data_IF_920818923476
#
_entry.id   IF_920818923476
#
_cell.length_a   1.000
_cell.length_b   1.000
_cell.length_c   1.000
_cell.angle_alpha   90.00
_cell.angle_beta   90.00
_cell.angle_gamma   90.00
#
_symmetry.space_group_name_H-M   'P 1'
#
loop_
_entity.id
_entity.type
_entity.pdbx_description
1 polymer ?
#
# COMPACT_ATOMS: atom_id res chain seq x y z
N UNK A 1 -5.30 12.16 9.00
CA UNK A 1 -5.56 12.33 8.23
C UNK A 1 -6.62 10.93 8.37
N UNK A 2 -8.20 11.62 8.27
CA UNK A 2 -9.13 10.57 8.24
C UNK A 2 -9.07 9.04 7.67
N UNK A 3 -8.94 7.71 8.37
CA UNK A 3 -9.55 6.82 8.09
C UNK A 3 -11.22 6.82 7.84
N UNK A 4 -11.60 7.19 6.43
CA UNK A 4 -12.50 7.27 6.50
C UNK A 4 -13.36 6.41 7.36
N UNK A 5 -14.50 6.48 8.28
CA UNK A 5 -14.71 5.28 9.01
C UNK A 5 -15.76 4.88 7.98
N UNK A 6 -15.69 3.84 7.80
CA UNK A 6 -16.02 2.54 6.68
C UNK A 6 -17.37 2.09 7.49
N UNK A 7 -17.84 2.17 8.83
CA UNK A 7 -19.12 1.48 9.36
C UNK A 7 -20.41 2.13 8.86
N UNK A 8 -20.36 3.21 8.57
CA UNK A 8 -21.74 3.84 8.49
C UNK A 8 -22.78 3.76 7.34
N UNK A 9 -22.17 2.92 5.91
CA UNK A 9 -22.66 2.82 4.42
C UNK A 9 -23.13 1.14 4.88
N UNK A 10 -22.83 0.32 6.04
CA UNK A 10 -22.82 -0.76 5.89
C UNK A 10 -24.19 -1.49 5.85
N UNK A 11 -25.62 -0.72 6.48
CA UNK A 11 -26.83 -1.22 6.72
C UNK A 11 -27.71 -1.72 5.91
N UNK A 12 -27.43 -1.28 4.40
CA UNK A 12 -28.29 -1.94 3.49
C UNK A 12 -27.92 -2.96 2.21
N UNK A 13 -26.65 -2.89 2.14
CA UNK A 13 -26.33 -3.83 1.01
C UNK A 13 -25.66 -5.10 1.57
N UNK A 14 -25.13 -5.22 2.69
CA UNK A 14 -24.94 -6.67 3.18
C UNK A 14 -26.19 -7.06 3.66
N UNK A 15 -27.42 -7.75 3.30
CA UNK A 15 -28.04 -8.62 3.16
C UNK A 15 -27.41 -9.75 3.09
N UNK A 16 -27.93 -11.28 4.01
CA UNK A 16 -27.55 -12.33 4.18
C UNK A 16 -27.14 -12.14 2.58
N UNK A 17 -25.46 -13.10 2.49
CA UNK A 17 -24.97 -13.62 1.95
C UNK A 17 -25.70 -14.37 0.47
N UNK A 18 -25.66 -14.34 -0.50
CA UNK A 18 -26.42 -15.17 -1.55
C UNK A 18 -25.96 -16.76 -1.53
N UNK A 19 -26.95 -17.70 -1.18
CA UNK A 19 -26.61 -18.82 -0.85
C UNK A 19 -26.13 -19.43 -2.04
N UNK A 20 -24.66 -19.84 -2.49
CA UNK A 20 -23.63 -19.82 -3.39
C UNK A 20 -22.84 -19.44 -3.82
N UNK A 21 -22.39 -18.48 -2.92
CA UNK A 21 -21.07 -17.78 -3.23
C UNK A 21 -19.81 -18.68 -2.33
N UNK A 22 -19.16 -18.10 -3.35
CA UNK A 22 -17.33 -19.22 -2.73
C UNK A 22 -16.90 -18.36 -1.36
N UNK A 23 -16.96 -19.48 -0.34
CA UNK A 23 -16.27 -18.71 1.08
C UNK A 23 -14.81 -17.65 0.81
N UNK A 24 -14.64 -17.12 1.71
CA UNK A 24 -12.90 -16.00 1.34
C UNK A 24 -11.95 -17.52 1.63
N UNK A 25 -12.26 -18.28 2.47
CA UNK A 25 -11.23 -19.11 2.60
C UNK A 25 -11.10 -19.86 1.19
N UNK A 26 -11.90 -20.02 0.54
CA UNK A 26 -11.94 -20.61 -0.83
C UNK A 26 -11.57 -20.08 -2.05
N UNK A 27 -10.96 -18.82 -2.02
CA UNK A 27 -10.37 -18.04 -2.92
C UNK A 27 -9.20 -18.86 -3.21
N UNK A 28 -8.31 -18.59 -4.53
CA UNK A 28 -6.73 -18.73 -4.81
C UNK A 28 -6.31 -18.28 -4.08
N UNK A 29 -4.66 -18.73 -3.71
CA UNK A 29 -3.89 -17.89 -2.85
C UNK A 29 -3.67 -16.46 -3.66
N UNK A 30 -2.68 -15.62 -3.21
CA UNK A 30 -2.48 -14.04 -3.65
C UNK A 30 -1.33 -14.93 -4.22
N UNK A 31 -0.57 -14.22 -5.20
CA UNK A 31 0.65 -14.75 -5.58
C UNK A 31 1.39 -14.30 -4.91
N UNK A 32 3.07 -15.03 -4.39
CA UNK A 32 3.89 -14.96 -3.50
C UNK A 32 5.01 -13.30 -4.13
N UNK A 33 5.20 -12.84 -3.26
CA UNK A 33 5.63 -11.16 -3.57
C UNK A 33 6.89 -11.59 -4.32
N UNK A 34 7.48 -11.22 -5.16
CA UNK A 34 8.83 -11.28 -5.65
C UNK A 34 10.30 -10.61 -5.28
N UNK A 35 11.05 -10.99 -5.74
CA UNK A 35 12.59 -10.47 -4.85
C UNK A 35 12.65 -9.15 -4.92
N UNK A 36 12.12 -8.21 -5.82
CA UNK A 36 11.58 -6.80 -6.00
C UNK A 36 11.21 -6.05 -4.88
N UNK A 37 10.12 -6.50 -4.88
CA UNK A 37 9.31 -6.39 -3.22
C UNK A 37 10.51 -6.06 -1.88
N UNK A 38 11.67 -6.91 -1.56
CA UNK A 38 12.42 -7.18 -0.50
C UNK A 38 13.86 -5.95 -1.16
N UNK A 39 14.17 -6.52 -2.22
CA UNK A 39 15.28 -5.85 -2.76
C UNK A 39 15.70 -4.01 -2.98
N UNK A 40 14.44 -3.80 -3.14
CA UNK A 40 14.12 -2.23 -3.37
C UNK A 40 14.12 -1.83 -2.56
N UNK A 41 13.44 -1.82 -1.22
CA UNK A 41 13.39 -0.73 0.09
C UNK A 41 14.79 -1.33 1.19
N UNK A 42 15.73 -2.32 0.91
CA UNK A 42 16.90 -2.64 1.07
C UNK A 42 17.93 -1.65 0.02
N UNK A 43 17.73 -1.55 -0.70
CA UNK A 43 18.57 -0.59 -1.51
C UNK A 43 18.37 1.09 -1.02
N UNK A 44 17.20 0.92 -1.07
CA UNK A 44 16.63 2.57 -0.49
C UNK A 44 17.08 2.97 1.00
N UNK A 45 17.08 1.66 1.35
CA UNK A 45 17.54 1.97 3.13
C UNK A 45 18.88 2.40 3.45
N UNK A 46 20.03 1.65 2.26
CA UNK A 46 21.46 1.60 2.15
C UNK A 46 21.63 2.86 1.77
N UNK A 47 20.94 3.71 0.56
CA UNK A 47 21.13 4.70 -0.06
C UNK A 47 20.92 5.97 1.16
N UNK A 48 19.78 6.05 2.03
CA UNK A 48 19.91 6.84 3.03
C UNK A 48 20.77 6.72 4.19
N UNK A 49 21.43 5.56 4.65
CA UNK A 49 22.04 5.22 5.91
C UNK A 49 23.84 5.93 5.20
N UNK A 50 23.80 5.52 3.80
CA UNK A 50 25.15 5.88 3.10
C UNK A 50 25.09 7.42 3.16
N UNK A 51 24.10 8.22 2.54
CA UNK A 51 23.80 10.16 2.64
C UNK A 51 23.93 10.47 4.08
N UNK A 52 23.65 10.02 5.11
CA UNK A 52 23.46 10.66 6.20
C UNK A 52 24.59 10.46 7.26
N UNK A 53 25.22 8.86 6.42
CA UNK A 53 26.38 8.56 7.15
C UNK A 53 27.66 9.58 7.01
N UNK A 54 27.74 9.72 5.68
CA UNK A 54 28.61 10.67 5.02
C UNK A 54 28.23 12.32 5.52
N UNK A 55 27.79 12.79 5.50
CA UNK A 55 26.97 14.04 5.77
C UNK A 55 27.42 14.32 7.49
N UNK A 56 26.88 13.41 8.18
CA UNK A 56 27.83 13.27 9.46
C UNK A 56 29.14 13.36 9.68
N UNK A 57 30.02 12.55 8.93
CA UNK A 57 31.24 12.29 9.25
C UNK A 57 31.99 13.79 8.30
N UNK A 58 31.08 14.39 7.48
CA UNK A 58 32.00 15.34 6.52
C UNK A 58 31.89 16.64 8.00
N UNK A 59 30.66 17.01 8.51
CA UNK A 59 30.55 17.85 9.59
C UNK A 59 31.41 17.88 11.10
N UNK A 60 31.58 16.61 11.49
CA UNK A 60 32.52 16.13 12.45
C UNK A 60 33.57 16.24 12.20
N UNK A 61 34.23 15.96 11.12
CA UNK A 61 35.35 16.03 9.82
C UNK A 61 35.73 17.77 10.41
N UNK A 62 34.91 18.57 9.65
CA UNK A 62 35.38 19.69 9.68
C UNK A 62 34.78 21.10 11.09
N UNK A 63 34.09 20.72 11.48
CA UNK A 63 33.39 21.66 12.42
C UNK A 63 33.60 20.84 13.81
N UNK A 64 33.87 19.52 13.74
CA UNK A 64 33.98 19.32 14.89
C UNK A 64 35.31 19.87 15.81
N UNK A 65 36.24 19.66 15.70
CA UNK A 65 37.47 20.85 16.39
C UNK A 65 36.72 22.15 16.61
N UNK A 66 35.94 22.65 15.99
CA UNK A 66 35.47 23.73 16.11
C UNK A 66 35.13 23.91 17.76
N UNK A 67 34.76 25.20 18.62
CA UNK A 67 34.24 25.59 20.00
C UNK A 67 33.23 26.70 19.56
N UNK A 68 31.83 26.71 20.27
CA UNK A 68 30.93 27.94 20.12
C UNK A 68 29.38 27.50 19.80
N UNK A 69 28.97 28.06 19.80
CA UNK A 69 27.46 28.14 19.35
C UNK A 69 26.64 27.87 18.00
N UNK A 70 27.54 28.45 17.58
CA UNK A 70 27.31 28.15 15.92
C UNK A 70 27.72 26.77 14.77
N UNK A 71 29.38 26.03 15.71
CA UNK A 71 29.91 24.88 15.39
C UNK A 71 28.43 24.27 16.35
N UNK A 72 28.35 24.06 17.15
CA UNK A 72 27.41 23.53 18.11
C UNK A 72 25.99 23.22 17.51
N UNK A 73 25.21 24.57 16.38
CA UNK A 73 24.10 24.37 16.03
C UNK A 73 24.33 23.49 14.82
N UNK A 74 25.60 24.07 13.81
CA UNK A 74 25.85 23.43 12.36
C UNK A 74 25.63 21.66 13.03
N UNK A 75 26.11 21.22 14.07
CA UNK A 75 26.29 19.65 14.07
C UNK A 75 24.70 19.18 14.61
N UNK A 76 24.00 20.22 15.30
CA UNK A 76 23.09 19.22 16.12
C UNK A 76 21.68 19.36 14.56
N UNK A 77 21.66 20.29 13.79
CA UNK A 77 21.17 20.58 12.47
C UNK A 77 21.25 19.16 11.29
N UNK A 78 23.07 18.59 11.08
CA UNK A 78 22.91 17.88 10.54
C UNK A 78 22.59 16.40 11.32
N UNK A 79 22.74 16.19 12.14
CA UNK A 79 22.12 15.03 13.26
C UNK A 79 20.62 15.06 13.47
N UNK A 80 19.73 16.17 13.68
CA UNK A 80 18.68 16.29 13.35
C UNK A 80 17.87 15.54 11.98
N UNK A 81 18.81 16.02 10.58
CA UNK A 81 17.94 15.56 9.38
C UNK A 81 18.25 14.41 9.20
N UNK A 82 19.47 13.82 10.07
CA UNK A 82 20.21 12.47 9.50
C UNK A 82 18.67 11.51 10.45
N UNK A 83 18.55 11.84 11.53
CA UNK A 83 17.38 11.51 12.54
C UNK A 83 16.15 11.42 11.33
N UNK A 84 15.41 13.04 10.84
CA UNK A 84 14.56 12.63 9.91
C UNK A 84 14.26 11.62 8.62
N UNK A 85 15.30 11.75 8.08
CA UNK A 85 15.79 10.42 6.93
C UNK A 85 15.50 9.62 7.67
N UNK A 86 15.95 9.28 8.27
CA UNK A 86 15.88 7.44 8.87
C UNK A 86 14.78 7.31 9.36
N UNK A 87 13.73 8.13 10.30
CA UNK A 87 12.29 8.44 10.56
C UNK A 87 11.54 8.26 9.09
N UNK A 88 12.18 9.58 7.95
CA UNK A 88 10.93 8.95 6.89
C UNK A 88 10.82 7.24 6.62
N UNK A 89 12.09 6.99 6.36
CA UNK A 89 12.47 5.58 5.44
C UNK A 89 11.76 4.55 6.98
N UNK A 90 11.66 4.92 7.95
CA UNK A 90 11.17 3.48 8.71
C UNK A 90 9.55 3.82 8.86
N UNK A 91 9.08 5.21 8.42
CA UNK A 91 7.34 5.41 8.40
C UNK A 91 7.36 4.79 6.81
N UNK A 92 7.93 4.84 5.63
CA UNK A 92 7.95 4.03 4.17
C UNK A 92 8.05 2.82 4.70
N UNK A 93 8.77 2.50 6.08
CA UNK A 93 8.74 0.80 5.80
C UNK A 93 7.46 0.31 6.08
N UNK A 94 7.38 1.10 7.56
CA UNK A 94 6.49 0.25 8.61
C UNK A 94 4.59 1.11 8.62
N UNK A 95 4.80 2.36 8.01
CA UNK A 95 3.83 3.20 7.79
C UNK A 95 2.07 2.39 7.18
N UNK A 96 1.99 1.21 7.11
CA UNK A 96 0.74 0.53 6.05
C UNK A 96 1.19 1.40 5.09
N UNK A 97 1.56 0.53 3.74
CA UNK A 97 1.49 0.91 2.24
C UNK A 97 0.03 0.72 1.77
N UNK A 98 -1.31 1.08 1.89
CA UNK A 98 -2.49 1.54 2.18
C UNK A 98 -2.97 -0.24 1.38
N UNK A 99 -1.91 -1.21 1.71
CA UNK A 99 -2.80 -2.72 1.37
C UNK A 99 -4.24 -3.12 1.78
N UNK A 100 -4.96 -3.28 0.42
CA UNK A 100 -6.27 -3.73 0.58
C UNK A 100 -6.13 -5.11 0.48
N UNK A 101 -6.50 -5.68 1.94
CA UNK A 101 -6.86 -6.76 1.91
C UNK A 101 -8.24 -7.32 1.60
N UNK A 102 -7.82 -8.82 1.32
CA UNK A 102 -8.74 -9.77 1.27
C UNK A 102 -9.92 -9.66 2.87
N UNK A 103 -11.18 -9.36 2.80
CA UNK A 103 -12.23 -9.45 3.83
C UNK A 103 -13.13 -9.53 2.47
N UNK A 104 -14.35 -9.77 3.83
CA UNK A 104 -15.92 -9.75 2.90
C UNK A 104 -16.05 -8.84 2.83
N UNK A 105 -15.91 -7.78 2.72
CA UNK A 105 -16.08 -6.14 2.51
C UNK A 105 -15.17 -5.44 1.43
N UNK A 106 -14.47 -6.14 1.19
CA UNK A 106 -13.41 -5.98 -0.40
C UNK A 106 -13.65 -7.03 -0.79
N UNK A 107 -14.03 -8.32 -0.89
CA UNK A 107 -14.34 -9.75 -2.03
C UNK A 107 -15.91 -9.53 -2.32
N UNK A 108 -16.83 -9.08 -1.91
CA UNK A 108 -18.39 -9.17 -1.98
C UNK A 108 -18.74 -7.62 -2.14
N UNK A 109 -19.53 -7.63 -2.89
CA UNK A 109 -20.33 -8.75 -3.83
C UNK A 109 -19.53 -8.99 -5.06
N UNK A 110 -19.03 -10.32 -5.09
CA UNK A 110 -18.28 -10.84 -6.18
C UNK A 110 -18.61 -10.18 -7.42
N UNK A 111 -18.27 -9.81 -8.36
CA UNK A 111 -19.27 -10.21 -9.58
C UNK A 111 -18.97 -11.35 -10.48
N UNK A 112 -20.53 -11.45 -11.03
CA UNK A 112 -20.81 -13.04 -11.54
C UNK A 112 -19.91 -13.63 -12.20
N UNK A 113 -19.33 -12.73 -13.29
CA UNK A 113 -18.50 -13.61 -13.92
C UNK A 113 -16.81 -13.59 -13.64
N UNK A 114 -16.83 -13.10 -12.86
CA UNK A 114 -15.62 -13.34 -11.92
C UNK A 114 -15.61 -14.66 -11.15
N UNK A 115 -16.87 -15.06 -10.33
CA UNK A 115 -17.29 -15.85 -9.79
C UNK A 115 -17.41 -17.59 -10.37
N UNK A 116 -18.24 -17.03 -11.60
CA UNK A 116 -18.39 -18.47 -12.30
C UNK A 116 -17.48 -19.07 -12.54
N UNK A 117 -15.88 -18.05 -13.35
CA UNK A 117 -14.83 -18.10 -13.45
C UNK A 117 -14.02 -19.03 -12.94
N UNK A 118 -14.27 -18.52 -11.85
CA UNK A 118 -13.66 -19.09 -10.68
C UNK A 118 -14.19 -20.75 -9.87
N UNK A 119 -14.97 -21.14 -10.21
CA UNK A 119 -17.02 -21.92 -9.98
C UNK A 119 -15.50 -23.03 -10.98
N UNK A 120 -15.62 -22.61 -12.39
CA UNK A 120 -15.57 -23.57 -13.29
C UNK A 120 -13.62 -23.89 -13.47
N UNK A 121 -12.65 -23.04 -12.64
CA UNK A 121 -11.53 -23.49 -12.21
C UNK A 121 -10.76 -22.64 -13.43
N UNK A 122 -11.23 -21.67 -14.21
CA UNK A 122 -10.64 -20.86 -15.38
C UNK A 122 -9.66 -19.69 -14.57
N UNK A 123 -8.77 -19.71 -15.56
CA UNK A 123 -7.79 -18.59 -15.46
C UNK A 123 -8.37 -17.31 -15.25
N UNK A 124 -7.78 -16.18 -14.96
CA UNK A 124 -8.29 -14.62 -14.95
C UNK A 124 -7.56 -13.13 -16.15
N UNK A 125 -6.18 -14.64 -16.63
CA UNK A 125 -5.51 -13.54 -17.50
C UNK A 125 -5.86 -12.86 -18.82
N UNK A 126 -7.34 -12.99 -19.22
CA UNK A 126 -8.06 -12.34 -20.24
C UNK A 126 -9.01 -11.85 -19.64
N UNK A 127 -9.16 -11.67 -18.38
CA UNK A 127 -10.28 -10.83 -17.77
C UNK A 127 -9.54 -9.40 -17.46
N UNK A 128 -10.26 -8.03 -18.02
CA UNK A 128 -9.89 -7.02 -17.23
C UNK A 128 -10.34 -6.57 -15.86
N UNK A 129 -9.96 -5.34 -15.26
CA UNK A 129 -10.97 -5.18 -13.74
C UNK A 129 -12.20 -4.89 -14.39
N UNK A 130 -12.84 -4.98 -13.23
CA UNK A 130 -14.74 -4.99 -13.91
C UNK A 130 -14.59 -3.50 -12.80
N UNK A 131 -15.29 -2.30 -14.01
CA UNK A 131 -15.93 -0.81 -13.06
C UNK A 131 -17.15 -1.40 -12.36
N UNK A 132 -17.32 -0.80 -11.09
CA UNK A 132 -18.08 -1.23 -10.02
C UNK A 132 -19.44 -0.15 -10.50
N UNK A 133 -20.79 -0.22 -9.49
CA UNK A 133 -21.81 0.90 -10.29
C UNK A 133 -21.32 2.25 -10.00
N UNK A 134 -21.62 3.26 -10.59
CA UNK A 134 -21.03 4.59 -10.74
C UNK A 134 -21.73 5.67 -9.55
N UNK A 135 -22.75 4.74 -9.10
CA UNK A 135 -23.67 5.51 -7.31
C UNK A 135 -23.14 4.47 -6.12
N UNK A 136 -22.11 3.66 -6.46
CA UNK A 136 -21.73 3.13 -4.80
C UNK A 136 -20.43 3.96 -4.79
N UNK A 137 -20.86 4.34 -3.40
CA UNK A 137 -19.56 4.75 -2.49
C UNK A 137 -18.19 4.17 -2.38
N UNK A 138 -18.57 2.52 -2.29
CA UNK A 138 -17.76 1.54 -2.38
C UNK A 138 -16.72 0.83 -3.14
N UNK A 139 -17.86 0.31 -4.09
CA UNK A 139 -17.32 -0.38 -5.15
C UNK A 139 -16.84 0.35 -6.46
N UNK A 140 -15.71 0.71 -6.36
CA UNK A 140 -14.70 1.75 -7.61
C UNK A 140 -14.45 0.45 -8.50
N UNK A 141 -13.66 -0.77 -8.68
CA UNK A 141 -13.70 -0.91 -9.51
C UNK A 141 -12.84 -3.08 -8.83
N UNK A 142 -12.53 -3.44 -9.16
CA UNK A 142 -12.89 -5.03 -8.71
C UNK A 142 -11.49 -5.76 -9.89
N UNK A 143 -10.42 -5.57 -9.13
CA UNK A 143 -9.02 -6.20 -9.56
C UNK A 143 -9.68 -7.66 -9.20
N UNK A 144 -9.48 -8.30 -10.47
CA UNK A 144 -9.49 -9.83 -10.58
C UNK A 144 -8.28 -10.63 -10.49
N UNK A 145 -6.84 -9.97 -10.37
CA UNK A 145 -5.72 -10.56 -9.85
C UNK A 145 -5.86 -10.87 -8.63
N UNK A 146 -6.75 -9.62 -7.87
CA UNK A 146 -6.47 -9.55 -6.40
C UNK A 146 -7.82 -9.88 -5.35
N UNK A 147 -8.68 -10.56 -6.69
CA UNK A 147 -10.01 -10.75 -5.90
C UNK A 147 -10.58 -9.28 -5.16
N UNK A 148 -10.50 -7.98 -5.29
CA UNK A 148 -10.81 -7.27 -4.66
C UNK A 148 -11.62 -6.05 -5.17
N UNK A 149 -12.68 -5.20 -4.54
CA UNK A 149 -12.87 -4.57 -4.66
C UNK A 149 -11.97 -3.18 -4.18
N UNK A 150 -11.94 -2.19 -5.12
CA UNK A 150 -10.93 -1.28 -5.07
C UNK A 150 -11.83 0.38 -4.83
N UNK A 151 -11.93 0.57 -3.84
CA UNK A 151 -12.72 2.01 -3.66
C UNK A 151 -12.68 2.92 -4.98
N UNK A 152 -13.85 3.60 -5.22
CA UNK A 152 -14.23 4.28 -6.07
C UNK A 152 -12.87 5.71 -6.04
N UNK A 153 -12.20 6.56 -7.61
CA UNK A 153 -11.48 7.36 -7.48
C UNK A 153 -11.86 8.42 -7.00
N UNK A 154 -10.94 9.33 -5.98
CA UNK A 154 -11.29 10.63 -5.77
C UNK A 154 -10.16 11.25 -5.89
N UNK A 155 -10.39 13.07 -5.44
CA UNK A 155 -9.07 13.09 -5.53
C UNK A 155 -8.01 13.17 -5.24
N UNK A 156 -7.86 12.21 -3.90
CA UNK A 156 -6.37 11.66 -3.37
C UNK A 156 -6.33 10.79 -3.40
N UNK A 157 -7.28 9.68 -3.43
CA UNK A 157 -7.08 8.39 -2.82
C UNK A 157 -7.33 7.71 -4.32
N UNK A 158 -6.36 6.89 -4.91
CA UNK A 158 -5.99 6.66 -6.03
C UNK A 158 -5.66 5.14 -5.27
N UNK A 159 -6.27 4.14 -6.14
CA UNK A 159 -6.41 2.94 -5.82
C UNK A 159 -6.05 1.65 -7.00
N UNK A 160 -4.70 1.67 -7.06
CA UNK A 160 -4.10 0.76 -7.78
C UNK A 160 -3.49 -0.41 -7.72
N UNK A 161 -3.40 -1.74 -8.32
CA UNK A 161 -2.54 -3.01 -8.48
C UNK A 161 -0.98 -2.76 -8.97
N UNK A 162 -0.41 -2.38 -7.82
CA UNK A 162 1.34 -2.40 -8.09
C UNK A 162 2.02 -3.89 -8.22
N UNK A 163 2.24 -4.02 -9.39
CA UNK A 163 2.98 -5.13 -9.84
C UNK A 163 4.16 -5.80 -8.78
N UNK A 164 4.55 -4.89 -8.37
CA UNK A 164 6.10 -5.21 -7.64
C UNK A 164 5.22 -5.74 -6.49
N UNK A 165 4.35 -4.77 -5.73
CA UNK A 165 3.95 -5.31 -4.43
C UNK A 165 2.86 -7.18 -4.09
N UNK A 166 2.25 -6.81 -5.66
CA UNK A 166 1.53 -8.07 -6.75
C UNK A 166 0.10 -7.83 -5.46
N UNK A 167 -0.42 -6.36 -4.67
CA UNK A 167 -1.38 -6.60 -4.15
C UNK A 167 -2.04 -4.92 -4.82
N UNK A 168 -3.38 -5.05 -4.76
CA UNK A 168 -3.67 -3.19 -4.61
C UNK A 168 -3.55 -2.76 -3.70
N UNK A 169 -3.34 -1.36 -3.58
CA UNK A 169 -3.22 -0.81 -2.51
C UNK A 169 -3.38 0.97 -3.06
N UNK A 170 -3.92 2.24 -1.82
CA UNK A 170 -4.69 2.55 -1.50
C UNK A 170 -3.98 3.91 -1.62
N UNK A 171 -4.08 5.40 -1.89
CA UNK A 171 -2.88 6.78 -1.11
C UNK A 171 -1.52 6.26 -1.55
N UNK A 172 -0.76 5.00 -2.30
CA UNK A 172 0.21 4.88 -2.88
C UNK A 172 0.17 5.45 -4.74
N UNK A 173 1.64 5.82 -5.18
CA UNK A 173 1.32 6.43 -5.99
C UNK A 173 2.09 5.22 -7.38
N UNK A 174 3.43 4.95 -6.45
CA UNK A 174 3.94 3.96 -7.26
C UNK A 174 5.35 3.31 -6.47
N UNK A 175 5.51 2.13 -6.40
CA UNK A 175 6.42 0.97 -6.01
C UNK A 175 7.74 1.86 -6.09
#
# INVERSE_FOLDING_TARGET
ARAADWQDVEGSIFAARPSGQIPLGGLPPLPARGAGYFAEPVCGVAVVVLFSALAVFVIETVVGPAKGAVACLFRACVWAEAGFAVAFVLYLLFGCAGVIRRSEQTCYPMPAEVEDRLKAGKLMDDLDNILGPASSATLGSYCVRCLVWRPPHDEGNVAHHCSTCGRCVLGFDHH
#
